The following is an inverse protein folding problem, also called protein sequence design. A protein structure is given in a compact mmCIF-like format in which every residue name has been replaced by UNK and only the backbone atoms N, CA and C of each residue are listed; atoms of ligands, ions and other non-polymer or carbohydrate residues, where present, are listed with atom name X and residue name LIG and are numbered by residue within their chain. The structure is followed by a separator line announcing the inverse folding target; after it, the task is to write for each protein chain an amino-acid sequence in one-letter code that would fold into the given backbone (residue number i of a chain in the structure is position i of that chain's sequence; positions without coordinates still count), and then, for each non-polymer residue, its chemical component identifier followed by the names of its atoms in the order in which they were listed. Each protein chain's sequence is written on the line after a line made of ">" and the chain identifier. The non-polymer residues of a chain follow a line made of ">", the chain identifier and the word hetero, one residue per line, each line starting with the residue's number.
data_IF_204768257839
#
_entry.id   IF_204768257839
#
_cell.length_a   1.000
_cell.length_b   1.000
_cell.length_c   1.000
_cell.angle_alpha   90.00
_cell.angle_beta   90.00
_cell.angle_gamma   90.00
#
_symmetry.space_group_name_H-M   'P 1'
#
loop_
_entity.id
_entity.type
_entity.pdbx_description
1 polymer ?
#
# COMPACT_ATOMS: atom_id res chain seq x y z
N UNK A 1 -6.04 0.83 3.43
CA UNK A 1 -4.67 -0.61 3.19
C UNK A 1 -3.87 0.09 2.29
N UNK A 2 -2.14 -0.51 2.42
CA UNK A 2 -1.42 -0.06 1.35
C UNK A 2 -1.67 -1.29 0.55
N UNK A 3 -1.04 -1.00 -1.00
CA UNK A 3 -0.70 -2.01 -1.84
C UNK A 3 0.35 -1.47 -2.25
N UNK A 4 1.16 -2.77 -2.65
CA UNK A 4 2.60 -2.55 -2.84
C UNK A 4 3.21 -3.17 -4.03
N UNK A 5 3.64 -3.01 -4.99
CA UNK A 5 4.35 -3.83 -6.10
C UNK A 5 5.33 -4.27 -6.16
N UNK A 6 6.17 -4.96 -6.42
CA UNK A 6 7.48 -5.14 -7.00
C UNK A 6 7.59 -5.50 -8.45
N UNK A 7 8.46 -5.40 -9.18
CA UNK A 7 9.36 -5.87 -10.03
C UNK A 7 9.89 -6.73 -10.46
N UNK A 8 9.67 -7.92 -10.98
CA UNK A 8 10.34 -9.14 -10.82
C UNK A 8 11.84 -9.39 -10.45
N UNK A 9 12.79 -10.47 -10.29
CA UNK A 9 14.03 -10.31 -9.67
C UNK A 9 14.31 -10.73 -11.60
N UNK A 10 15.54 -10.42 -12.04
CA UNK A 10 15.48 -11.11 -13.57
C UNK A 10 16.22 -12.03 -13.14
N UNK A 11 15.66 -12.74 -13.83
CA UNK A 11 16.07 -14.40 -13.48
C UNK A 11 15.86 -15.22 -15.14
N UNK A 12 16.65 -15.05 -15.59
CA UNK A 12 17.09 -16.01 -17.42
C UNK A 12 16.14 -17.33 -17.49
N UNK A 13 15.03 -16.95 -17.63
CA UNK A 13 13.48 -18.21 -17.60
C UNK A 13 12.32 -17.50 -18.78
N UNK A 14 11.95 -17.93 -19.96
CA UNK A 14 10.82 -17.64 -21.12
C UNK A 14 9.73 -18.00 -20.75
N UNK A 15 9.44 -17.65 -19.20
CA UNK A 15 8.05 -17.54 -18.49
C UNK A 15 7.76 -16.68 -18.21
N UNK A 16 7.35 -15.58 -18.81
CA UNK A 16 6.80 -14.11 -18.37
C UNK A 16 6.36 -14.57 -16.52
N UNK A 17 7.45 -13.84 -16.08
CA UNK A 17 7.65 -13.29 -14.74
C UNK A 17 6.61 -13.13 -14.07
N UNK A 18 5.37 -13.78 -13.29
CA UNK A 18 4.06 -13.06 -13.00
C UNK A 18 4.13 -11.99 -12.05
N UNK A 19 3.70 -11.10 -12.09
CA UNK A 19 3.89 -9.94 -11.14
C UNK A 19 3.87 -10.29 -9.83
N UNK A 20 4.31 -9.43 -9.07
CA UNK A 20 3.93 -9.80 -7.73
C UNK A 20 3.64 -8.81 -6.56
N UNK A 21 2.15 -8.55 -5.94
CA UNK A 21 1.92 -7.76 -5.03
C UNK A 21 1.93 -7.86 -3.79
N UNK A 22 2.40 -7.03 -3.26
CA UNK A 22 1.96 -7.48 -1.72
C UNK A 22 1.18 -6.44 -1.14
N UNK A 23 0.52 -7.19 -0.22
CA UNK A 23 -0.47 -6.05 0.44
C UNK A 23 0.05 -6.11 1.89
N UNK A 24 0.21 -5.21 2.40
CA UNK A 24 0.67 -4.42 3.35
C UNK A 24 -0.19 -3.15 4.24
N UNK A 25 -0.70 -3.90 5.74
CA UNK A 25 -1.38 -2.85 6.70
C UNK A 25 -0.49 -1.98 7.13
N UNK A 26 -1.05 -0.46 7.03
CA UNK A 26 -0.39 0.41 8.11
C UNK A 26 0.15 0.10 8.81
N UNK A 27 1.10 0.73 9.45
CA UNK A 27 1.98 1.06 10.78
C UNK A 27 1.14 1.18 11.81
N UNK A 28 1.91 0.74 13.04
CA UNK A 28 1.20 1.50 14.32
C UNK A 28 0.28 2.92 14.57
N UNK A 29 -1.11 3.64 14.38
CA UNK A 29 -1.34 4.42 14.78
C UNK A 29 -1.59 4.89 15.79
N UNK A 30 -1.96 6.08 16.45
CA UNK A 30 -2.47 6.33 17.81
C UNK A 30 -3.40 5.88 18.09
N UNK A 31 -3.52 4.98 18.75
CA UNK A 31 -5.21 4.02 18.98
C UNK A 31 -5.90 4.70 20.11
N UNK A 32 -5.26 5.95 20.83
CA UNK A 32 -5.81 6.37 21.60
C UNK A 32 -6.25 7.64 21.81
N UNK A 33 -6.52 8.31 20.26
CA UNK A 33 -7.53 9.59 19.54
C UNK A 33 -8.72 9.35 19.84
N UNK A 34 -9.03 9.76 20.72
CA UNK A 34 -10.80 9.24 21.09
C UNK A 34 -12.10 10.36 19.69
N UNK A 35 -11.11 11.39 19.62
CA UNK A 35 -11.50 12.37 18.80
C UNK A 35 -11.33 12.50 17.31
N UNK A 36 -10.95 12.03 16.94
CA UNK A 36 -10.87 11.11 15.47
C UNK A 36 -11.56 9.98 15.02
N UNK A 37 -12.84 9.97 14.24
CA UNK A 37 -13.22 8.29 13.36
C UNK A 37 -12.39 7.64 12.80
N UNK A 38 -12.07 6.68 13.38
CA UNK A 38 -11.06 5.45 13.23
C UNK A 38 -10.94 5.33 11.55
N UNK A 39 -12.57 5.30 10.67
CA UNK A 39 -12.97 4.69 9.57
C UNK A 39 -12.94 5.88 7.98
N UNK A 40 -12.49 7.42 8.99
CA UNK A 40 -12.64 8.52 8.12
C UNK A 40 -11.77 9.09 8.05
N UNK A 41 -10.79 9.71 7.13
CA UNK A 41 -9.96 10.73 6.51
C UNK A 41 -10.18 12.12 7.46
N UNK A 42 -8.94 12.59 8.28
CA UNK A 42 -7.83 11.80 8.14
C UNK A 42 -7.62 10.77 8.60
N UNK A 43 -8.12 10.11 9.96
CA UNK A 43 -8.25 9.07 10.78
C UNK A 43 -6.61 9.81 11.59
N UNK A 44 -6.54 8.56 12.68
CA UNK A 44 -5.29 8.88 13.66
C UNK A 44 -3.96 9.25 13.14
N UNK A 45 -2.66 9.48 13.34
CA UNK A 45 -1.62 9.69 12.64
C UNK A 45 -0.69 8.40 13.43
N UNK A 46 0.41 8.35 12.82
CA UNK A 46 1.64 6.92 13.38
C UNK A 46 2.18 7.64 15.00
N UNK A 47 2.27 6.59 16.01
CA UNK A 47 3.02 6.61 17.04
C UNK A 47 4.38 6.75 16.17
N UNK A 48 5.72 6.97 17.20
CA UNK A 48 7.13 6.73 17.23
C UNK A 48 7.29 5.29 16.14
N UNK A 49 6.64 4.40 17.19
CA UNK A 49 6.61 2.92 16.69
C UNK A 49 6.31 2.39 15.56
N UNK A 50 5.16 3.31 15.38
CA UNK A 50 5.00 3.48 13.97
C UNK A 50 5.61 3.36 12.46
N UNK A 51 6.41 4.48 12.76
CA UNK A 51 7.15 5.29 11.97
C UNK A 51 8.63 4.06 11.63
N UNK A 52 8.85 3.36 12.85
CA UNK A 52 10.02 2.82 12.55
C UNK A 52 9.62 1.36 12.18
N UNK A 53 8.36 0.92 11.78
CA UNK A 53 8.02 -0.22 11.19
C UNK A 53 7.43 0.26 9.86
N UNK A 54 7.55 1.27 9.50
CA UNK A 54 7.03 1.74 8.20
C UNK A 54 8.75 2.05 7.41
N UNK A 55 9.48 2.46 8.40
CA UNK A 55 10.93 2.26 7.81
C UNK A 55 11.15 0.94 7.50
N UNK A 56 10.88 -0.30 8.55
CA UNK A 56 11.54 -1.86 8.12
C UNK A 56 10.94 -2.09 6.84
N UNK A 57 9.20 -1.60 6.85
CA UNK A 57 8.92 -2.01 5.31
C UNK A 57 9.55 -1.70 4.44
N UNK A 58 10.27 -0.16 4.15
CA UNK A 58 10.57 0.12 3.38
C UNK A 58 12.13 -0.30 2.50
N UNK A 59 12.18 -1.11 3.86
CA UNK A 59 14.09 -2.00 3.90
C UNK A 59 13.45 -3.43 3.27
N UNK A 60 12.37 -3.80 3.68
CA UNK A 60 11.61 -4.55 2.83
C UNK A 60 11.61 -4.83 1.19
N UNK A 61 10.88 -3.80 1.11
CA UNK A 61 10.50 -3.53 0.08
C UNK A 61 11.32 -3.26 -1.16
N UNK A 62 12.33 -2.16 -0.75
CA UNK A 62 13.85 -2.05 -1.93
C UNK A 62 14.42 -3.57 -2.36
N UNK A 63 14.76 -4.14 -0.76
CA UNK A 63 15.28 -5.60 -1.38
C UNK A 63 14.12 -6.36 -2.27
N UNK A 64 13.00 -6.30 -2.11
CA UNK A 64 12.01 -7.24 -2.89
C UNK A 64 11.91 -6.34 -4.46
N UNK A 65 12.33 -5.05 -4.79
CA UNK A 65 12.35 -4.47 -5.87
C UNK A 65 11.16 -3.49 -6.25
N UNK A 66 10.90 -3.36 -5.18
CA UNK A 66 9.48 -2.42 -4.74
C UNK A 66 9.76 -1.41 -5.97
N UNK A 67 9.03 -0.59 -7.13
CA UNK A 67 9.43 0.79 -7.76
C UNK A 67 7.66 1.45 -7.23
N UNK A 68 6.84 1.19 -7.29
CA UNK A 68 5.08 1.74 -7.06
C UNK A 68 4.40 1.09 -5.76
N UNK A 69 4.03 2.29 -5.10
CA UNK A 69 3.39 1.88 -3.60
C UNK A 69 1.61 2.81 -3.91
N UNK A 70 0.92 2.37 -3.92
CA UNK A 70 -0.49 2.73 -3.83
C UNK A 70 -1.14 2.61 -2.48
N UNK A 71 -1.36 4.10 -1.60
CA UNK A 71 -1.95 4.25 -0.37
C UNK A 71 -3.09 4.87 -0.37
N UNK A 72 -4.02 3.91 0.74
CA UNK A 72 -5.32 4.83 0.97
C UNK A 72 -4.81 6.09 1.42
N UNK A 73 -6.12 6.91 1.64
CA UNK A 73 -6.42 8.58 1.91
C UNK A 73 -5.84 8.62 3.25
N UNK A 74 -6.13 7.68 4.15
CA UNK A 74 -5.99 7.35 5.39
C UNK A 74 -5.09 7.99 6.33
N UNK A 75 -4.53 8.93 7.02
CA UNK A 75 -3.08 9.36 7.16
C UNK A 75 -2.08 8.50 7.66
N UNK A 76 -2.66 7.73 8.36
CA UNK A 76 -1.34 6.66 8.94
C UNK A 76 -1.02 5.77 7.35
N UNK A 77 -1.92 5.51 6.95
CA UNK A 77 -1.60 4.91 6.15
C UNK A 77 -0.83 5.49 4.04
N UNK A 78 -1.17 6.35 4.72
CA UNK A 78 -0.15 7.97 3.72
C UNK A 78 1.04 7.63 4.57
N UNK A 79 1.55 8.00 5.50
CA UNK A 79 2.34 8.28 6.18
C UNK A 79 3.50 6.89 6.27
N UNK A 80 2.39 5.92 6.63
CA UNK A 80 3.62 4.75 6.35
C UNK A 80 4.34 4.54 4.93
N UNK A 81 3.60 4.94 3.61
CA UNK A 81 3.59 4.74 2.28
C UNK A 81 4.92 5.58 2.35
N UNK A 82 4.30 6.91 2.55
CA UNK A 82 5.83 7.92 2.45
C UNK A 82 7.33 7.35 2.53
N UNK A 83 6.83 7.18 4.17
CA UNK A 83 8.57 6.52 4.36
C UNK A 83 9.07 4.88 3.91
N UNK A 84 8.17 4.41 3.77
CA UNK A 84 8.68 3.29 3.05
C UNK A 84 8.96 3.56 1.78
N UNK A 85 8.05 4.25 0.83
CA UNK A 85 8.73 4.82 -0.31
C UNK A 85 10.01 5.28 -0.56
N UNK A 86 9.95 6.27 0.32
CA UNK A 86 11.77 6.94 0.37
C UNK A 86 12.91 6.09 0.63
N UNK A 87 12.48 5.21 1.46
CA UNK A 87 13.22 3.91 1.80
C UNK A 87 13.91 3.33 0.42
N UNK A 88 12.59 2.94 0.17
CA UNK A 88 12.60 1.96 -1.10
C UNK A 88 12.74 2.20 -2.21
N UNK A 89 13.25 3.80 -2.48
CA UNK A 89 13.06 4.30 -3.92
C UNK A 89 11.79 3.89 -4.79
N UNK A 90 10.84 3.88 -4.35
CA UNK A 90 9.21 3.51 -4.88
C UNK A 90 8.22 4.78 -4.87
N UNK A 91 7.91 5.15 -5.56
CA UNK A 91 6.71 6.29 -6.22
C UNK A 91 5.56 5.94 -5.35
N UNK A 92 5.01 6.65 -4.68
CA UNK A 92 3.90 6.43 -3.51
C UNK A 92 2.91 7.27 -4.49
N UNK A 93 1.46 6.82 -4.84
CA UNK A 93 0.29 7.33 -5.19
C UNK A 93 -0.49 6.96 -4.28
N UNK A 94 -1.40 8.22 -4.10
CA UNK A 94 -2.74 7.87 -3.02
C UNK A 94 -4.19 7.41 -3.78
N UNK A 95 -5.22 6.31 -3.81
CA UNK A 95 -5.82 6.04 -4.50
C UNK A 95 -7.09 5.78 -3.25
N UNK A 96 -8.27 6.25 -3.68
CA UNK A 96 -9.22 5.84 -2.36
C UNK A 96 -9.73 4.25 -2.88
N UNK A 97 -9.62 3.61 -4.02
CA UNK A 97 -10.60 2.33 -4.47
C UNK A 97 -9.42 1.49 -3.14
N UNK A 98 -8.53 1.58 -2.85
CA UNK A 98 -7.57 1.22 -1.79
C UNK A 98 -8.00 1.81 -0.09
N UNK A 99 -8.53 2.63 0.10
CA UNK A 99 -9.20 2.94 1.17
C UNK A 99 -9.91 1.34 2.24
N UNK A 100 -9.70 1.89 3.43
CA UNK A 100 -10.02 0.87 4.65
C UNK A 100 -12.17 0.90 4.61
N UNK A 101 -12.56 -0.21 4.79
CA UNK A 101 -13.77 -0.31 4.67
C UNK A 101 -14.69 0.42 5.67
N UNK A 102 -15.40 0.74 4.86
CA UNK A 102 -16.32 1.70 5.66
C UNK A 102 -17.65 1.41 6.45
N UNK A 103 -18.35 1.89 7.24
CA UNK A 103 -19.36 1.09 7.64
C UNK A 103 -20.60 0.62 7.04
N UNK A 104 -20.61 1.85 5.74
CA UNK A 104 -21.85 1.15 5.26
C UNK A 104 -21.46 1.06 4.02
N UNK A 105 -20.38 0.42 3.79
CA UNK A 105 -20.14 -0.40 3.06
C UNK A 105 -20.34 -2.11 2.60
N UNK A 106 -20.73 -2.70 1.79
CA UNK A 106 -20.32 -4.50 1.52
C UNK A 106 -19.40 -4.54 1.14
N UNK A 107 -19.25 -5.96 0.89
CA UNK A 107 -17.90 -6.64 0.18
C UNK A 107 -18.03 -6.12 -1.44
N UNK A 108 -19.63 -6.89 -1.83
CA UNK A 108 -19.38 -6.14 -3.59
C UNK A 108 -19.16 -4.77 -3.81
N UNK A 109 -19.35 -3.72 -3.04
CA UNK A 109 -18.99 -2.05 -2.95
C UNK A 109 -17.41 -1.78 -2.53
N UNK A 110 -16.81 -3.05 -1.85
CA UNK A 110 -15.30 -3.21 -2.19
C UNK A 110 -14.88 -3.08 -3.00
N UNK A 111 -14.93 -4.79 -3.36
CA UNK A 111 -14.83 -5.47 -4.89
C UNK A 111 -14.86 -4.45 -5.71
N UNK A 112 -15.70 -3.61 -6.13
CA UNK A 112 -16.36 -2.97 -7.19
C UNK A 112 -15.64 -1.37 -7.20
N UNK A 113 -14.91 -1.00 -6.50
CA UNK A 113 -13.94 -0.37 -5.86
C UNK A 113 -12.55 -0.25 -6.19
N UNK A 114 -12.44 -1.30 -5.56
CA UNK A 114 -11.01 -2.60 -5.74
C UNK A 114 -10.41 -3.45 -7.17
N UNK A 115 -11.05 -4.21 -7.21
CA UNK A 115 -10.79 -4.74 -8.18
C UNK A 115 -9.50 -4.02 -10.13
N UNK A 116 -10.98 -3.21 -10.14
CA UNK A 116 -10.05 -3.04 -11.46
C UNK A 116 -9.32 -1.66 -11.42
N UNK A 117 -8.88 -1.29 -9.78
CA UNK A 117 -7.78 -0.96 -9.91
C UNK A 117 -6.28 -1.64 -9.52
N UNK A 118 -6.72 -2.57 -8.74
CA UNK A 118 -5.84 -4.32 -8.80
C UNK A 118 -5.45 -5.06 -10.14
N UNK A 119 -6.31 -4.78 -11.44
CA UNK A 119 -5.75 -5.76 -12.30
C UNK A 119 -5.26 -4.44 -13.16
N UNK A 120 -5.63 -2.80 -13.30
CA UNK A 120 -4.26 -2.28 -13.81
C UNK A 120 -3.25 -1.95 -13.34
N UNK A 121 -3.16 -2.33 -11.86
CA UNK A 121 -1.99 -2.21 -11.30
C UNK A 121 -0.92 -3.93 -12.14
N UNK A 122 -1.62 -5.04 -11.87
CA UNK A 122 -1.12 -6.01 -12.64
C UNK A 122 -1.04 -5.92 -13.52
N UNK A 123 -1.90 -5.22 -14.42
CA UNK A 123 -1.47 -5.39 -16.20
C UNK A 123 -0.05 -4.48 -16.19
N UNK A 124 -0.46 -3.17 -15.55
CA UNK A 124 1.01 -2.48 -15.88
C UNK A 124 2.42 -3.31 -15.29
N UNK A 125 2.25 -3.79 -14.48
CA UNK A 125 3.84 -4.94 -14.04
C UNK A 125 4.03 -5.61 -14.30
N UNK A 126 2.93 -6.40 -15.31
CA UNK A 126 3.50 -7.44 -16.22
C UNK A 126 3.90 -7.18 -17.97
N UNK A 127 3.87 -5.62 -18.29
CA UNK A 127 4.39 -4.77 -19.40
C UNK A 127 5.71 -4.36 -18.88
N UNK A 128 5.98 -3.85 -17.85
CA UNK A 128 7.21 -3.53 -17.23
C UNK A 128 8.43 -4.34 -16.87
N UNK A 129 8.32 -5.43 -16.75
CA UNK A 129 9.11 -6.60 -16.55
C UNK A 129 9.60 -7.54 -17.92
#
# INVERSE_FOLDING_TARGET
>A
MTLVQTAAPSLTSPHASTPVIYLARHATPDWNRRDIRYDVAPGPDLVPQGEAEAARLGEFLRDAGVTRIVASPLVRTHRTAEIAGAIAGARVTVDEAVREYAREENDDIVFARFFPLLETIFSDAAVDG
#
